data_IF_052587299750
#
_entry.id   IF_052587299750
#
_cell.length_a   1.000
_cell.length_b   1.000
_cell.length_c   1.000
_cell.angle_alpha   90.00
_cell.angle_beta   90.00
_cell.angle_gamma   90.00
#
_symmetry.space_group_name_H-M   'P 1'
#
loop_
_entity.id
_entity.type
_entity.pdbx_description
1 polymer ?
#
# COMPACT_ATOMS: atom_id res chain seq x y z
N UNK A 1 -8.12 -13.32 -17.61
CA UNK A 1 -7.78 -11.72 -18.12
C UNK A 1 -6.99 -12.28 -19.71
N UNK A 2 -5.88 -13.00 -19.43
CA UNK A 2 -4.86 -13.63 -20.71
C UNK A 2 -6.01 -13.64 -21.62
N UNK A 3 -6.82 -15.10 -21.19
CA UNK A 3 -8.11 -15.55 -21.86
C UNK A 3 -9.27 -14.73 -22.04
N UNK A 4 -9.43 -13.76 -21.80
CA UNK A 4 -10.00 -12.58 -22.20
C UNK A 4 -9.85 -11.53 -23.14
N UNK A 5 -8.43 -11.92 -23.60
CA UNK A 5 -7.67 -11.48 -24.51
C UNK A 5 -7.36 -9.46 -23.91
N UNK A 6 -7.03 -9.54 -22.52
CA UNK A 6 -6.29 -8.13 -22.14
C UNK A 6 -4.33 -9.19 -21.62
N UNK A 7 -3.91 -7.61 -21.96
CA UNK A 7 -2.64 -7.93 -21.90
C UNK A 7 -2.45 -7.90 -20.06
N UNK A 8 -1.70 -8.78 -19.38
CA UNK A 8 -1.54 -8.76 -17.82
C UNK A 8 -0.02 -9.06 -17.76
N UNK A 9 0.51 -8.38 -16.41
CA UNK A 9 1.66 -8.98 -16.15
C UNK A 9 1.70 -8.89 -14.54
N UNK A 10 2.34 -10.43 -13.91
CA UNK A 10 2.35 -10.37 -12.57
C UNK A 10 3.61 -9.87 -11.98
N UNK A 11 3.42 -8.72 -10.96
CA UNK A 11 5.09 -8.72 -10.42
C UNK A 11 4.75 -9.31 -8.79
N UNK A 12 5.15 -10.44 -9.33
CA UNK A 12 5.22 -11.74 -8.17
C UNK A 12 6.63 -11.69 -7.64
N UNK A 13 7.21 -12.88 -6.66
CA UNK A 13 8.27 -13.14 -6.13
C UNK A 13 8.72 -13.91 -7.17
N UNK A 14 8.14 -14.60 -7.81
CA UNK A 14 8.72 -15.50 -8.48
C UNK A 14 9.29 -15.01 -10.08
N UNK A 15 8.52 -14.04 -10.61
CA UNK A 15 8.85 -12.97 -11.48
C UNK A 15 10.08 -11.98 -11.37
N UNK A 16 9.37 -11.33 -10.10
CA UNK A 16 10.78 -10.30 -10.10
C UNK A 16 12.04 -10.83 -9.97
N UNK A 17 12.93 -10.85 -10.86
CA UNK A 17 14.68 -10.65 -10.73
C UNK A 17 14.60 -9.62 -9.78
N UNK A 18 16.02 -10.03 -8.84
CA UNK A 18 16.69 -9.39 -8.51
C UNK A 18 17.92 -8.17 -9.32
N UNK A 19 17.36 -6.58 -9.24
CA UNK A 19 18.17 -6.47 -10.49
C UNK A 19 19.92 -5.67 -9.20
N UNK A 20 20.80 -5.51 -9.85
CA UNK A 20 22.01 -4.70 -9.39
C UNK A 20 21.66 -4.08 -8.12
N UNK A 21 20.77 -3.23 -8.37
CA UNK A 21 20.23 -1.90 -7.72
C UNK A 21 18.94 -1.98 -6.49
N UNK A 22 18.71 -3.36 -6.57
CA UNK A 22 17.25 -3.62 -5.59
C UNK A 22 16.12 -3.10 -5.88
N UNK A 23 16.33 -2.27 -6.85
CA UNK A 23 14.96 -1.79 -7.69
C UNK A 23 14.16 -2.39 -8.49
N UNK A 24 12.76 -2.52 -8.00
CA UNK A 24 11.48 -2.97 -8.89
C UNK A 24 11.27 -2.19 -9.69
N UNK A 25 10.91 -2.28 -10.92
CA UNK A 25 10.19 -0.87 -11.69
C UNK A 25 8.93 -0.51 -11.34
N UNK A 26 7.85 -1.47 -10.61
CA UNK A 26 6.63 -0.85 -9.58
C UNK A 26 7.12 -1.61 -8.39
N UNK A 27 6.93 -0.61 -7.32
CA UNK A 27 7.41 -0.76 -5.76
C UNK A 27 5.91 -1.25 -5.28
N UNK A 28 5.43 -2.43 -4.91
CA UNK A 28 4.40 -3.10 -3.99
C UNK A 28 3.82 -1.80 -3.32
N UNK A 29 4.40 -0.86 -2.23
CA UNK A 29 3.72 -0.18 -1.27
C UNK A 29 3.46 1.07 -2.08
N UNK A 30 3.71 1.42 -3.05
CA UNK A 30 3.55 3.02 -3.62
C UNK A 30 1.82 1.99 -4.57
N UNK A 31 2.14 0.63 -5.47
CA UNK A 31 0.36 0.42 -6.15
C UNK A 31 -0.28 0.43 -5.00
N UNK A 32 0.04 -0.40 -3.80
CA UNK A 32 -0.97 -0.68 -2.67
C UNK A 32 -1.44 1.07 -2.33
N UNK A 33 -0.75 2.04 -2.03
CA UNK A 33 -1.30 3.26 -1.40
C UNK A 33 -2.17 4.12 -2.32
N UNK A 34 -1.88 3.64 -3.97
CA UNK A 34 -2.27 4.50 -4.80
C UNK A 34 -3.90 3.82 -5.31
N UNK A 35 -3.88 2.44 -4.91
CA UNK A 35 -5.25 1.42 -4.36
C UNK A 35 -6.08 1.73 -3.61
N UNK A 36 -5.76 2.50 -2.95
CA UNK A 36 -6.81 2.85 -1.13
C UNK A 36 -6.73 1.88 -0.53
N UNK A 37 -5.30 0.78 -0.31
CA UNK A 37 -5.64 -0.29 0.66
C UNK A 37 -4.92 0.36 2.03
N UNK A 38 -4.40 1.17 2.17
CA UNK A 38 -3.92 1.76 3.01
C UNK A 38 -2.91 3.05 3.39
N UNK A 39 -2.61 3.55 4.23
CA UNK A 39 -1.07 4.73 3.91
C UNK A 39 0.15 3.86 4.55
N UNK A 40 1.12 4.52 3.99
CA UNK A 40 2.64 4.19 4.93
C UNK A 40 2.71 4.73 6.57
N UNK A 41 3.34 3.81 7.48
CA UNK A 41 3.38 4.25 9.11
C UNK A 41 4.37 4.96 8.81
N UNK A 42 4.82 4.83 10.64
CA UNK A 42 6.31 5.47 10.96
C UNK A 42 7.45 4.64 10.95
N UNK A 43 6.60 2.99 10.59
CA UNK A 43 7.51 2.17 10.66
C UNK A 43 8.24 1.55 8.95
N UNK A 44 7.59 2.78 8.16
CA UNK A 44 7.91 2.30 6.82
C UNK A 44 7.16 1.44 6.05
N UNK A 45 6.39 0.74 6.77
CA UNK A 45 5.28 -0.59 6.04
C UNK A 45 4.07 0.11 5.72
N UNK A 46 3.04 -0.63 4.96
CA UNK A 46 1.89 -0.15 4.63
C UNK A 46 1.21 -0.67 5.68
N UNK A 47 0.25 0.19 6.37
CA UNK A 47 -0.13 -0.29 7.22
C UNK A 47 -1.99 -0.02 6.75
N UNK A 48 -2.91 -1.18 7.18
CA UNK A 48 -4.34 -0.72 6.79
C UNK A 48 -5.06 -1.23 7.91
N UNK A 49 -6.36 -0.72 7.46
CA UNK A 49 -7.27 -0.50 9.25
C UNK A 49 -7.61 -1.68 9.49
N UNK A 50 -7.97 -2.52 8.98
CA UNK A 50 -8.24 -4.24 9.44
C UNK A 50 -6.98 -5.10 9.99
N UNK A 51 -6.19 -5.04 9.12
CA UNK A 51 -4.90 -6.17 9.08
C UNK A 51 -3.62 -5.09 9.80
N UNK A 52 -3.85 -3.89 10.17
CA UNK A 52 -2.27 -3.35 10.41
C UNK A 52 -1.41 -3.26 8.97
N UNK A 53 0.13 -3.54 9.56
CA UNK A 53 1.26 -4.03 8.92
C UNK A 53 1.44 -5.57 8.40
N UNK A 54 0.39 -6.13 9.46
CA UNK A 54 1.16 -7.53 8.48
C UNK A 54 0.67 -8.23 7.39
N UNK A 55 0.90 -7.28 6.35
CA UNK A 55 0.11 -7.64 5.00
C UNK A 55 1.50 -8.09 4.28
N UNK A 56 1.19 -9.30 3.23
CA UNK A 56 2.12 -9.74 1.97
C UNK A 56 1.26 -9.31 0.66
N UNK A 57 1.86 -7.93 0.14
CA UNK A 57 1.02 -7.67 -1.51
C UNK A 57 1.78 -8.13 -2.56
N UNK A 58 0.80 -8.17 -3.39
CA UNK A 58 1.41 -8.71 -4.78
C UNK A 58 0.45 -7.89 -6.07
N UNK A 59 1.35 -7.50 -6.85
CA UNK A 59 1.07 -6.49 -7.93
C UNK A 59 0.38 -7.22 -9.26
N UNK A 60 -0.58 -6.79 -9.56
CA UNK A 60 -0.79 -7.81 -11.41
C UNK A 60 -1.38 -5.92 -12.08
N UNK A 61 -0.41 -5.73 -13.28
CA UNK A 61 -0.29 -5.18 -13.99
C UNK A 61 -1.21 -5.47 -15.00
N UNK A 62 -2.48 -4.70 -15.76
CA UNK A 62 -3.43 -5.14 -16.96
C UNK A 62 -3.70 -4.29 -17.65
N UNK A 63 -4.33 -4.04 -18.89
CA UNK A 63 -4.92 -2.89 -19.31
C UNK A 63 -6.63 -3.35 -19.69
N UNK A 64 -7.10 -3.98 -18.98
CA UNK A 64 -8.51 -4.28 -18.42
C UNK A 64 -9.03 -3.16 -18.13
N UNK A 65 -10.63 -2.79 -18.25
CA UNK A 65 -10.75 -1.40 -17.58
C UNK A 65 -11.28 -1.65 -16.07
N UNK A 66 -10.86 -1.58 -15.21
CA UNK A 66 -10.75 -1.67 -13.65
C UNK A 66 -11.54 -0.52 -13.45
N UNK A 67 -12.65 -0.04 -12.27
CA UNK A 67 -12.57 1.02 -11.60
C UNK A 67 -11.21 1.57 -10.63
N UNK A 68 -10.98 2.34 -10.59
CA UNK A 68 -9.62 3.00 -9.94
C UNK A 68 -10.05 3.34 -8.50
N UNK A 69 -10.29 3.35 -7.40
CA UNK A 69 -9.88 3.56 -6.01
C UNK A 69 -9.36 4.89 -5.95
N UNK A 70 -9.56 5.29 -4.66
CA UNK A 70 -9.01 6.55 -4.14
C UNK A 70 -8.09 6.50 -3.65
N UNK A 71 -6.20 7.34 -3.95
CA UNK A 71 -5.27 7.35 -3.82
C UNK A 71 -5.12 7.80 -2.10
N UNK A 72 -4.20 6.90 -1.25
CA UNK A 72 -4.12 7.65 0.12
C UNK A 72 -3.09 8.68 0.21
N UNK A 73 -2.74 9.79 0.60
CA UNK A 73 -1.95 10.59 0.54
C UNK A 73 -1.05 11.00 2.00
N UNK A 74 -2.02 10.76 2.67
CA UNK A 74 -1.92 11.11 3.75
C UNK A 74 -1.72 10.08 4.77
N UNK A 75 -0.95 10.29 6.04
CA UNK A 75 -1.02 8.86 6.76
C UNK A 75 -1.69 9.75 8.02
N UNK A 76 -2.72 8.62 8.35
CA UNK A 76 -3.80 9.01 10.02
C UNK A 76 -2.96 9.81 11.17
N UNK A 77 -1.48 8.82 11.20
CA UNK A 77 -0.99 8.74 12.73
C UNK A 77 0.50 9.72 12.82
N UNK A 78 0.45 10.04 11.61
CA UNK A 78 1.59 11.19 11.51
C UNK A 78 1.96 12.24 12.66
N UNK A 79 0.85 13.24 12.52
CA UNK A 79 0.19 14.70 13.29
C UNK A 79 -0.62 13.80 14.24
N UNK A 80 0.01 12.87 15.13
CA UNK A 80 -0.83 13.35 17.26
C UNK A 80 0.77 13.94 17.33
N UNK A 81 0.83 15.48 17.90
CA UNK A 81 1.84 15.93 18.49
C UNK A 81 1.03 14.72 19.96
N UNK A 82 2.29 13.95 20.71
CA UNK A 82 2.11 13.26 21.71
C UNK A 82 1.95 14.84 23.38
N UNK A 83 0.77 15.65 22.97
CA UNK A 83 0.25 16.62 24.23
C UNK A 83 -1.03 16.15 24.69
N UNK A 84 -1.07 15.10 25.67
CA UNK A 84 -2.22 14.86 26.59
C UNK A 84 -3.46 15.81 25.98
N UNK A 85 -4.37 14.89 25.34
CA UNK A 85 -6.09 14.54 25.86
C UNK A 85 -5.81 13.63 27.06
N UNK A 86 -5.27 14.16 28.12
CA UNK A 86 -5.70 13.56 29.97
C UNK A 86 -6.86 14.46 29.84
N UNK A 87 -7.92 14.26 29.51
CA UNK A 87 -8.48 15.02 30.67
C UNK A 87 -8.84 15.51 31.78
N UNK A 88 -8.08 17.17 32.54
CA UNK A 88 -8.91 17.38 33.80
C UNK A 88 -10.00 17.18 33.91
N UNK A 89 -10.01 16.37 34.43
CA UNK A 89 -11.35 15.70 35.41
C UNK A 89 -11.11 14.70 36.91
N UNK A 90 -10.68 14.93 37.87
CA UNK A 90 -10.78 14.50 38.93
C UNK A 90 -10.91 15.86 39.88
N UNK A 91 -12.00 16.04 40.36
CA UNK A 91 -12.80 16.79 41.58
C UNK A 91 -11.42 15.94 42.59
#
# INVERSE_FOLDING_TARGET
>A
MQECGYQAYANTTKVVKADEDWCTRLAHKTVATRAGLGWIGKNCLLVTEKYGCAVRLSSLLTNALLPADLAINESRFCCMPLYTKISKNRT
#
